data_IF_449568377734
#
_entry.id   IF_449568377734
#
_cell.length_a   1.000
_cell.length_b   1.000
_cell.length_c   1.000
_cell.angle_alpha   90.00
_cell.angle_beta   90.00
_cell.angle_gamma   90.00
#
_symmetry.space_group_name_H-M   'P 1'
#
loop_
_entity.id
_entity.type
_entity.pdbx_description
1 polymer ?
#
# COMPACT_ATOMS: atom_id res chain seq x y z
N UNK A 1 -24.07 13.90 -5.93
CA UNK A 1 -23.82 12.57 -4.64
C UNK A 1 -22.95 13.63 -4.07
N UNK A 2 -22.62 13.85 -3.10
CA UNK A 2 -21.90 14.56 -1.64
C UNK A 2 -20.32 14.05 -1.90
N UNK A 3 -19.65 15.22 -1.60
CA UNK A 3 -18.43 15.00 -1.25
C UNK A 3 -17.49 14.59 -0.40
N UNK A 4 -18.34 14.63 0.82
CA UNK A 4 -18.28 13.53 2.26
C UNK A 4 -18.90 12.33 1.73
N UNK A 5 -19.46 11.53 0.72
CA UNK A 5 -19.80 10.42 0.80
C UNK A 5 -19.01 9.48 -0.34
N UNK A 6 -18.58 10.33 -1.12
CA UNK A 6 -17.65 9.67 -1.90
C UNK A 6 -16.35 9.65 -1.26
N UNK A 7 -15.84 10.74 -0.40
CA UNK A 7 -14.81 10.74 0.31
C UNK A 7 -14.87 9.35 1.44
N UNK A 8 -15.99 8.90 2.04
CA UNK A 8 -16.46 7.80 3.06
C UNK A 8 -15.83 6.53 2.49
N UNK A 9 -16.62 6.72 1.40
CA UNK A 9 -16.45 5.20 1.00
C UNK A 9 -15.25 4.72 0.07
N UNK A 10 -14.51 6.12 -0.38
CA UNK A 10 -12.89 5.76 -0.64
C UNK A 10 -12.23 5.37 0.23
N UNK A 11 -12.43 5.96 1.50
CA UNK A 11 -11.23 5.33 2.94
C UNK A 11 -12.13 3.68 3.34
N UNK A 12 -13.20 3.59 3.10
CA UNK A 12 -13.72 2.51 3.67
C UNK A 12 -12.81 1.29 2.24
N UNK A 13 -13.12 1.63 1.11
CA UNK A 13 -12.57 0.84 0.34
C UNK A 13 -11.11 0.34 0.44
N UNK A 14 -10.10 1.77 0.47
CA UNK A 14 -8.89 1.56 0.90
C UNK A 14 -8.61 0.79 2.54
N UNK A 15 -9.23 1.04 3.46
CA UNK A 15 -9.32 0.03 4.40
C UNK A 15 -9.30 -1.47 4.45
N UNK A 16 -10.66 -1.64 3.87
CA UNK A 16 -11.20 -3.37 3.26
C UNK A 16 -9.67 -3.97 2.34
N UNK A 17 -9.24 -3.06 1.55
CA UNK A 17 -7.91 -3.18 0.68
C UNK A 17 -6.91 -3.73 1.62
N UNK A 18 -6.12 -2.90 2.35
CA UNK A 18 -5.12 -2.72 3.20
C UNK A 18 -5.59 -3.81 4.52
N UNK A 19 -6.16 -4.14 4.72
CA UNK A 19 -6.70 -5.23 5.57
C UNK A 19 -6.42 -6.69 4.52
N UNK A 20 -7.19 -6.69 3.52
CA UNK A 20 -7.14 -7.85 2.94
C UNK A 20 -5.55 -7.94 2.52
N UNK A 21 -4.82 -6.91 2.20
CA UNK A 21 -3.41 -7.46 1.98
C UNK A 21 -2.67 -7.47 2.57
N UNK A 22 -2.80 -7.03 3.99
CA UNK A 22 -2.30 -7.34 5.18
C UNK A 22 -2.51 -8.64 5.70
N UNK A 23 -3.75 -9.51 5.68
CA UNK A 23 -4.01 -10.87 5.86
C UNK A 23 -3.29 -11.99 4.54
N UNK A 24 -3.68 -11.34 3.46
CA UNK A 24 -2.86 -12.37 2.52
C UNK A 24 -1.13 -12.06 2.19
N UNK A 25 -0.52 -10.85 3.14
CA UNK A 25 0.84 -11.03 3.26
C UNK A 25 1.26 -11.92 4.70
N UNK A 26 0.56 -11.92 5.64
CA UNK A 26 0.40 -12.34 7.29
C UNK A 26 0.70 -13.58 6.38
N UNK A 27 -0.34 -14.58 5.64
CA UNK A 27 -0.75 -15.78 4.90
C UNK A 27 0.57 -16.43 4.41
N UNK A 28 1.22 -15.48 3.31
CA UNK A 28 2.25 -16.33 2.73
C UNK A 28 3.48 -15.79 3.58
N UNK A 29 3.71 -14.87 4.34
CA UNK A 29 4.98 -15.37 5.66
C UNK A 29 4.62 -16.33 6.41
N UNK A 30 3.64 -16.64 6.66
CA UNK A 30 3.81 -17.88 7.29
C UNK A 30 3.77 -19.27 6.59
N UNK A 31 3.26 -19.39 5.43
CA UNK A 31 3.87 -20.22 4.65
C UNK A 31 4.98 -20.22 3.95
N UNK A 32 6.52 -19.33 3.90
CA UNK A 32 7.20 -19.33 3.58
C UNK A 32 7.91 -19.73 4.81
N UNK A 33 7.67 -19.09 6.19
CA UNK A 33 8.64 -19.28 7.15
C UNK A 33 8.40 -20.14 8.18
N UNK A 34 7.08 -20.48 8.07
CA UNK A 34 6.50 -21.33 8.93
C UNK A 34 6.63 -22.94 8.28
N UNK A 35 6.11 -23.08 7.06
CA UNK A 35 5.60 -24.35 6.47
C UNK A 35 6.53 -24.59 5.56
N UNK A 36 7.37 -23.43 5.04
CA UNK A 36 9.04 -23.84 4.06
C UNK A 36 8.56 -24.04 2.73
N UNK A 37 9.58 -24.05 2.02
CA UNK A 37 9.59 -23.75 0.46
C UNK A 37 9.81 -25.39 0.39
N UNK A 38 8.81 -25.58 -1.01
CA UNK A 38 9.33 -26.81 -1.73
C UNK A 38 10.68 -26.66 -2.27
N UNK A 39 11.04 -27.90 -2.78
CA UNK A 39 12.63 -27.80 -3.65
C UNK A 39 12.93 -26.96 -5.70
N UNK A 40 11.32 -27.20 -5.68
CA UNK A 40 10.40 -25.93 -6.92
C UNK A 40 10.78 -24.78 -6.77
N UNK A 41 9.84 -24.54 -5.79
CA UNK A 41 9.88 -23.03 -4.75
C UNK A 41 11.16 -22.46 -4.68
N UNK A 42 12.08 -23.45 -3.90
CA UNK A 42 13.43 -22.72 -3.63
C UNK A 42 14.36 -22.27 -4.91
N UNK A 43 14.01 -23.27 -6.08
CA UNK A 43 14.63 -23.04 -7.18
C UNK A 43 14.02 -21.61 -8.11
N UNK A 44 12.81 -21.81 -8.08
CA UNK A 44 12.57 -20.07 -8.22
C UNK A 44 12.83 -19.16 -7.67
N UNK A 45 12.79 -19.02 -5.99
CA UNK A 45 13.56 -18.28 -5.86
C UNK A 45 14.62 -18.14 -5.93
N UNK A 46 15.92 -18.78 -6.21
CA UNK A 46 16.78 -18.73 -6.15
C UNK A 46 17.27 -17.91 -7.67
N UNK A 47 16.21 -18.28 -8.21
CA UNK A 47 16.46 -17.59 -9.87
C UNK A 47 15.76 -16.20 -10.26
N UNK A 48 15.14 -15.64 -9.32
CA UNK A 48 14.15 -14.73 -9.38
C UNK A 48 15.25 -13.52 -9.09
N UNK A 49 15.94 -13.23 -8.88
CA UNK A 49 17.30 -11.79 -8.49
C UNK A 49 17.97 -12.25 -9.88
N UNK A 50 17.89 -12.97 -10.88
CA UNK A 50 18.07 -13.02 -12.63
C UNK A 50 16.97 -12.63 -13.00
N UNK A 51 16.27 -13.28 -13.08
CA UNK A 51 14.83 -13.67 -13.78
C UNK A 51 13.70 -13.55 -12.96
N UNK A 52 12.97 -11.92 -12.38
CA UNK A 52 11.97 -12.18 -11.72
C UNK A 52 10.51 -12.74 -12.31
N UNK A 53 10.35 -12.09 -13.71
CA UNK A 53 9.26 -12.54 -14.05
C UNK A 53 9.05 -14.02 -14.81
N UNK A 54 9.98 -14.88 -14.99
CA UNK A 54 10.25 -16.18 -15.44
C UNK A 54 9.85 -17.07 -14.16
N UNK A 55 10.39 -16.91 -13.02
CA UNK A 55 10.77 -17.27 -11.94
C UNK A 55 9.28 -17.01 -11.22
N UNK A 56 7.73 -15.88 -11.59
CA UNK A 56 7.08 -15.56 -11.36
C UNK A 56 5.80 -16.23 -12.06
N UNK A 57 6.54 -16.41 -13.02
CA UNK A 57 5.60 -17.24 -13.98
C UNK A 57 5.80 -19.02 -13.47
N UNK A 58 7.00 -19.08 -13.49
CA UNK A 58 6.90 -20.64 -13.19
C UNK A 58 6.57 -21.80 -12.08
N UNK A 59 6.41 -20.38 -10.82
CA UNK A 59 5.55 -20.94 -9.07
C UNK A 59 4.71 -19.85 -9.19
N UNK A 60 3.52 -20.67 -8.77
CA UNK A 60 2.42 -19.65 -8.53
C UNK A 60 2.61 -18.90 -7.02
N UNK A 61 3.26 -19.41 -6.18
CA UNK A 61 3.36 -18.93 -4.90
C UNK A 61 4.72 -17.81 -5.01
N UNK A 62 5.75 -18.11 -5.41
CA UNK A 62 6.96 -16.97 -6.10
C UNK A 62 5.65 -15.65 -6.63
N UNK A 63 5.19 -16.37 -7.53
CA UNK A 63 4.00 -15.04 -8.51
C UNK A 63 3.09 -14.01 -7.63
N UNK A 64 2.51 -14.95 -6.46
CA UNK A 64 1.87 -14.43 -5.44
C UNK A 64 2.64 -13.68 -4.67
N UNK A 65 3.65 -14.11 -3.99
CA UNK A 65 4.79 -12.96 -3.42
C UNK A 65 5.26 -11.75 -3.85
N UNK A 66 5.79 -11.58 -5.34
CA UNK A 66 6.41 -10.74 -5.89
C UNK A 66 5.01 -9.79 -6.02
N UNK A 67 3.66 -10.35 -6.59
CA UNK A 67 2.30 -9.49 -6.82
C UNK A 67 2.13 -8.89 -5.34
N UNK A 68 2.12 -9.00 -4.06
CA UNK A 68 1.92 -8.82 -2.93
C UNK A 68 2.59 -8.00 -2.63
N UNK A 69 4.24 -7.87 -3.14
CA UNK A 69 5.58 -6.84 -2.63
C UNK A 69 4.89 -5.46 -3.53
N UNK A 70 4.34 -6.00 -4.75
CA UNK A 70 4.16 -4.83 -5.41
C UNK A 70 3.07 -4.20 -5.17
N UNK A 71 1.70 -4.74 -4.77
CA UNK A 71 0.80 -3.89 -4.23
C UNK A 71 1.27 -3.29 -3.23
N UNK A 72 2.03 -3.84 -2.03
CA UNK A 72 2.35 -3.80 -1.03
C UNK A 72 3.31 -1.97 -1.07
N UNK A 73 4.00 -1.72 -2.13
CA UNK A 73 4.73 -0.80 -2.15
C UNK A 73 3.95 0.23 -2.95
N UNK A 74 2.77 -0.31 -3.61
CA UNK A 74 1.59 0.99 -4.14
C UNK A 74 0.46 1.73 -3.25
N UNK A 75 0.30 0.74 -2.21
CA UNK A 75 -0.31 0.87 -1.26
C UNK A 75 0.74 1.78 -0.21
N UNK A 76 1.79 1.73 -0.19
CA UNK A 76 2.29 2.87 0.59
C UNK A 76 2.83 3.85 -0.01
N UNK A 77 3.39 3.63 -1.10
CA UNK A 77 3.26 4.95 -1.92
C UNK A 77 1.70 5.60 -2.46
N UNK A 78 0.90 5.31 -2.53
CA UNK A 78 -0.61 5.84 -2.45
C UNK A 78 -0.75 6.63 -0.79
N UNK A 79 -0.63 5.89 0.36
CA UNK A 79 -0.74 6.27 1.67
C UNK A 79 0.04 7.83 1.90
N UNK A 80 1.51 7.62 1.67
CA UNK A 80 2.19 8.65 1.38
C UNK A 80 1.68 9.79 0.87
N UNK A 81 1.70 9.67 -0.46
CA UNK A 81 0.97 10.53 -1.41
C UNK A 81 -0.02 11.23 -0.93
N UNK A 82 -1.20 10.44 -0.39
CA UNK A 82 -2.65 10.81 -0.14
C UNK A 82 -2.67 11.87 1.31
N UNK A 83 -1.59 11.15 1.87
CA UNK A 83 -1.49 12.40 3.56
C UNK A 83 -0.85 13.34 3.33
N UNK A 84 0.65 13.13 2.42
CA UNK A 84 1.21 14.55 2.65
C UNK A 84 0.02 15.70 1.83
N UNK A 85 -0.99 14.99 0.65
CA UNK A 85 -1.24 15.93 0.24
C UNK A 85 -2.41 16.68 1.06
N UNK A 86 -3.25 15.72 1.85
CA UNK A 86 -4.24 16.25 2.71
C UNK A 86 -3.23 17.26 3.66
N UNK A 87 -2.26 16.71 4.38
CA UNK A 87 -1.37 17.36 4.99
C UNK A 87 -1.28 18.93 4.54
N UNK A 88 -0.69 19.09 3.36
CA UNK A 88 -0.45 20.64 2.99
C UNK A 88 -1.61 20.98 2.53
N UNK A 89 -2.52 20.76 2.59
CA UNK A 89 -4.32 21.44 2.11
C UNK A 89 -4.38 21.52 3.33
N UNK A 90 -4.29 20.77 4.83
CA UNK A 90 -4.50 21.87 5.93
C UNK A 90 -4.24 22.50 6.35
N UNK A 91 -2.28 22.28 6.28
CA UNK A 91 -1.82 23.75 6.53
C UNK A 91 -1.78 24.79 5.55
N UNK A 92 -2.20 25.14 4.13
CA UNK A 92 -2.75 25.76 3.64
C UNK A 92 -4.12 26.31 4.15
N UNK A 93 -4.99 25.72 4.69
CA UNK A 93 -6.31 26.57 5.09
C UNK A 93 -6.07 27.05 6.96
N UNK A 94 -5.19 26.17 7.57
CA UNK A 94 -4.63 27.20 8.48
C UNK A 94 -3.84 28.44 8.37
N UNK A 95 -2.65 28.45 7.32
CA UNK A 95 -2.39 29.80 7.13
C UNK A 95 -3.28 30.80 6.43
N UNK A 96 -4.32 30.55 6.18
CA UNK A 96 -5.48 31.62 4.99
C UNK A 96 -6.45 31.92 6.27
N UNK A 97 -6.30 31.13 7.52
CA UNK A 97 -7.60 31.43 8.64
C UNK A 97 -6.86 32.64 9.37
N UNK A 98 -5.67 31.90 9.75
CA UNK A 98 -4.22 33.33 10.41
C UNK A 98 -4.10 34.45 9.68
N UNK A 99 -3.90 34.79 8.57
CA UNK A 99 -3.99 35.89 8.00
C UNK A 99 -4.87 36.89 8.32
N UNK A 100 -6.23 36.72 7.79
CA UNK A 100 -7.24 37.62 8.17
C UNK A 100 -7.48 37.98 10.03
N UNK A 101 -6.90 36.99 10.59
CA UNK A 101 -6.90 37.35 12.48
C UNK A 101 -5.72 38.37 12.61
N UNK A 102 -4.74 38.27 12.29
CA UNK A 102 -3.74 38.77 12.89
C UNK A 102 -3.99 40.46 11.79
N UNK A 103 -4.47 40.50 10.90
CA UNK A 103 -4.86 42.02 10.22
C UNK A 103 -6.30 42.40 11.19
N UNK A 104 -7.30 41.59 11.67
CA UNK A 104 -8.13 42.77 12.70
C UNK A 104 -7.46 43.18 13.96
N UNK A 105 -6.63 42.25 14.30
CA UNK A 105 -6.07 42.86 15.65
C UNK A 105 -4.87 43.85 15.42
N UNK A 106 -4.38 44.60 14.21
CA UNK A 106 -3.80 45.86 14.16
C UNK A 106 -4.83 47.15 14.02
#
# INVERSE_FOLDING_TARGET
MTDHTVRRVGWTVAGVGYAGWLATTAYLAYRVLVVGLSPAQRRAAEQFPARPLEAAAADPLIGLLFLTLFAGLLIEGAVLYYGYAQWRAARRRRIDLERPAEQSRK
#
